data_IF_226998891412
#
_entry.id   IF_226998891412
#
_cell.length_a   1.000
_cell.length_b   1.000
_cell.length_c   1.000
_cell.angle_alpha   90.00
_cell.angle_beta   90.00
_cell.angle_gamma   90.00
#
_symmetry.space_group_name_H-M   'P 1'
#
loop_
_entity.id
_entity.type
_entity.pdbx_description
1 polymer ?
#
# COMPACT_ATOMS: atom_id res chain seq x y z
N UNK A 1 20.29 16.00 -39.39
CA UNK A 1 19.45 15.05 -38.23
C UNK A 1 19.20 16.02 -37.29
N UNK A 2 17.60 16.49 -37.18
CA UNK A 2 17.73 17.60 -36.27
C UNK A 2 17.43 17.06 -34.92
N UNK A 3 18.68 16.71 -33.97
CA UNK A 3 18.78 16.66 -32.45
C UNK A 3 17.67 17.69 -31.85
N UNK A 4 16.16 17.54 -31.94
CA UNK A 4 15.27 18.42 -31.04
C UNK A 4 15.49 17.89 -30.09
N UNK A 5 15.31 18.69 -28.84
CA UNK A 5 15.64 18.21 -27.21
C UNK A 5 14.23 17.44 -27.18
N UNK A 6 14.32 16.69 -26.26
CA UNK A 6 12.75 16.46 -25.62
C UNK A 6 11.96 17.27 -25.03
N UNK A 7 10.82 17.66 -25.17
CA UNK A 7 10.05 18.41 -24.13
C UNK A 7 9.72 18.07 -23.03
N UNK A 8 10.29 19.03 -21.62
CA UNK A 8 9.83 18.97 -20.48
C UNK A 8 8.58 18.27 -20.02
N UNK A 9 8.18 17.17 -19.70
CA UNK A 9 6.77 17.01 -18.97
C UNK A 9 6.55 18.06 -18.20
N UNK A 10 4.81 18.53 -18.43
CA UNK A 10 4.61 19.82 -16.75
C UNK A 10 4.97 18.84 -15.84
N UNK A 11 4.81 18.06 -15.53
CA UNK A 11 4.62 17.07 -14.40
C UNK A 11 5.70 16.80 -13.73
N UNK A 12 7.07 16.93 -14.23
CA UNK A 12 8.47 16.76 -13.60
C UNK A 12 8.54 18.42 -13.25
N UNK A 13 9.21 18.47 -12.08
CA UNK A 13 9.46 19.86 -11.04
C UNK A 13 10.88 20.01 -12.01
N UNK A 14 10.98 21.24 -12.12
CA UNK A 14 12.17 22.08 -12.72
C UNK A 14 12.99 21.59 -12.20
N UNK A 15 13.38 21.29 -10.48
CA UNK A 15 14.46 20.80 -9.99
C UNK A 15 14.92 19.19 -10.15
N UNK A 16 14.33 18.34 -10.64
CA UNK A 16 14.52 16.86 -11.23
C UNK A 16 14.62 16.99 -12.68
N UNK A 17 13.97 17.65 -13.15
CA UNK A 17 14.38 18.20 -14.33
C UNK A 17 16.14 18.42 -14.80
N UNK A 18 16.48 19.45 -13.82
CA UNK A 18 17.81 20.26 -13.95
C UNK A 18 18.80 18.95 -13.55
N UNK A 19 18.46 17.96 -12.68
CA UNK A 19 19.31 16.80 -12.22
C UNK A 19 19.37 16.01 -13.41
N UNK A 20 18.55 15.52 -14.04
CA UNK A 20 17.99 14.89 -15.40
C UNK A 20 19.55 15.48 -16.27
N UNK A 21 19.22 16.45 -17.03
CA UNK A 21 20.52 16.74 -17.86
C UNK A 21 21.45 16.87 -17.49
N UNK A 22 22.19 16.81 -16.31
CA UNK A 22 23.68 16.48 -15.56
C UNK A 22 23.94 15.27 -15.86
N UNK A 23 23.02 14.05 -16.06
CA UNK A 23 23.25 12.64 -16.13
C UNK A 23 23.66 12.25 -17.03
N UNK A 24 24.51 11.01 -17.54
CA UNK A 24 24.78 10.50 -18.66
C UNK A 24 23.52 9.46 -18.96
N UNK A 25 23.95 9.32 -20.56
CA UNK A 25 22.65 8.43 -21.18
C UNK A 25 22.19 6.91 -20.68
N UNK A 26 23.42 6.34 -19.82
CA UNK A 26 22.82 5.09 -19.60
C UNK A 26 22.35 5.37 -18.00
N UNK A 27 22.53 6.32 -17.19
CA UNK A 27 22.36 6.60 -15.76
C UNK A 27 20.64 7.21 -15.70
N UNK A 28 20.08 7.92 -17.15
CA UNK A 28 18.65 7.85 -17.33
C UNK A 28 18.09 7.09 -17.44
N UNK A 29 18.91 6.02 -18.85
CA UNK A 29 17.92 4.62 -18.50
C UNK A 29 17.68 3.75 -17.42
N UNK A 30 18.47 3.91 -16.53
CA UNK A 30 18.49 3.33 -15.21
C UNK A 30 17.28 3.50 -14.55
N UNK A 31 17.64 4.90 -14.47
CA UNK A 31 16.53 5.84 -13.88
C UNK A 31 15.12 5.45 -14.70
N UNK A 32 15.13 5.75 -15.70
CA UNK A 32 13.85 5.62 -16.53
C UNK A 32 12.96 3.67 -15.71
N UNK A 33 13.99 2.89 -16.24
CA UNK A 33 13.85 1.61 -15.30
C UNK A 33 12.93 1.75 -13.84
N UNK A 34 13.50 2.25 -13.61
CA UNK A 34 13.14 2.30 -11.73
C UNK A 34 11.95 2.86 -11.54
N UNK A 35 12.09 4.23 -12.28
CA UNK A 35 10.67 5.02 -11.67
C UNK A 35 9.64 4.16 -12.47
N UNK A 36 9.89 3.48 -13.22
CA UNK A 36 8.59 2.10 -14.20
C UNK A 36 8.31 1.43 -12.72
N UNK A 37 9.46 0.61 -12.39
CA UNK A 37 8.95 -0.63 -11.27
C UNK A 37 8.09 0.67 -10.05
N UNK A 38 9.03 1.25 -9.62
CA UNK A 38 8.57 2.36 -8.81
C UNK A 38 7.03 2.45 -8.62
N UNK A 39 6.70 3.01 -9.80
CA UNK A 39 4.85 3.50 -10.69
C UNK A 39 4.22 2.42 -10.12
N UNK A 40 4.13 0.97 -10.82
CA UNK A 40 4.01 -0.36 -10.71
C UNK A 40 3.92 -0.91 -9.39
N UNK A 41 5.19 -0.26 -8.54
CA UNK A 41 5.10 -0.37 -6.89
C UNK A 41 3.62 0.34 -6.21
N UNK A 42 3.45 1.46 -6.58
CA UNK A 42 2.55 2.32 -6.47
C UNK A 42 1.41 2.14 -6.69
N UNK A 43 0.89 1.88 -7.85
CA UNK A 43 -0.42 1.27 -8.18
C UNK A 43 -0.71 0.38 -7.51
N UNK A 44 0.41 -0.40 -7.25
CA UNK A 44 -0.36 -2.03 -6.49
C UNK A 44 -0.85 -1.72 -4.90
N UNK A 45 0.14 -0.89 -4.65
CA UNK A 45 -0.20 -0.04 -2.98
C UNK A 45 -1.55 0.93 -3.53
N UNK A 46 -1.47 1.45 -4.08
CA UNK A 46 -2.45 2.01 -4.06
C UNK A 46 -4.37 0.84 -4.39
N UNK A 47 -4.33 -0.16 -5.62
CA UNK A 47 -4.89 -0.66 -5.39
C UNK A 47 -5.26 -1.75 -3.87
N UNK A 48 -3.97 -1.50 -3.41
CA UNK A 48 -4.56 -2.87 -2.15
C UNK A 48 -4.97 -1.65 -0.99
N UNK A 49 -4.74 -0.25 -1.43
CA UNK A 49 -5.69 0.59 -0.67
C UNK A 49 -7.09 1.31 -1.13
N UNK A 50 -7.17 1.24 -2.17
CA UNK A 50 -9.20 1.12 -2.79
C UNK A 50 -10.11 -0.39 -2.16
N UNK A 51 -8.83 -1.39 -2.22
CA UNK A 51 -9.43 -2.44 -1.24
C UNK A 51 -9.72 -2.46 -0.24
N UNK A 52 -8.93 -1.64 0.79
CA UNK A 52 -8.80 -1.83 2.01
C UNK A 52 -10.05 -0.16 2.47
N UNK A 53 -9.59 0.59 1.37
CA UNK A 53 -10.74 1.75 1.52
C UNK A 53 -12.26 1.95 1.08
N UNK A 54 -12.77 0.75 0.64
CA UNK A 54 -14.45 1.05 0.06
C UNK A 54 -15.23 0.35 1.59
N UNK A 55 -14.81 -0.25 2.39
CA UNK A 55 -15.31 -0.73 3.73
C UNK A 55 -14.57 -0.23 4.79
N UNK A 56 -15.52 0.74 5.14
CA UNK A 56 -16.24 1.20 6.30
C UNK A 56 -15.11 1.07 7.57
N UNK A 57 -15.17 2.74 8.22
CA UNK A 57 -14.90 2.66 9.56
C UNK A 57 -14.22 1.62 10.74
N UNK A 58 -12.50 1.90 10.14
CA UNK A 58 -12.22 1.24 11.20
C UNK A 58 -10.98 1.15 12.70
N UNK A 59 -12.17 0.76 13.56
CA UNK A 59 -11.70 0.87 15.02
C UNK A 59 -11.19 0.36 15.06
N UNK A 60 -10.13 0.70 15.86
CA UNK A 60 -9.06 0.28 16.62
C UNK A 60 -9.14 -0.38 17.86
N UNK A 61 -9.54 -1.84 17.90
CA UNK A 61 -9.66 -2.78 19.26
C UNK A 61 -8.34 -3.16 19.51
N UNK A 62 -7.46 -2.97 20.81
CA UNK A 62 -6.55 -3.46 21.31
C UNK A 62 -6.68 -5.28 21.65
N UNK A 63 -6.24 -5.77 20.88
CA UNK A 63 -6.20 -7.22 20.94
C UNK A 63 -5.94 -7.75 22.36
N UNK A 64 -6.62 -8.58 23.04
CA UNK A 64 -6.28 -9.07 24.02
C UNK A 64 -5.64 -10.40 24.17
N UNK A 65 -3.74 -10.25 24.29
CA UNK A 65 -3.16 -11.04 23.13
C UNK A 65 -2.98 -12.14 23.47
N UNK A 66 -4.04 -12.72 23.95
CA UNK A 66 -4.12 -14.74 24.60
C UNK A 66 -4.92 -15.36 23.69
N UNK A 67 -5.70 -14.84 22.43
CA UNK A 67 -6.30 -15.49 21.24
C UNK A 67 -5.61 -15.65 20.25
N UNK A 68 -3.98 -15.62 19.99
CA UNK A 68 -3.58 -15.71 18.69
C UNK A 68 -3.67 -17.27 18.24
N UNK A 69 -4.03 -17.64 17.18
CA UNK A 69 -4.13 -18.83 16.36
C UNK A 69 -2.63 -18.62 15.99
N UNK A 70 -2.10 -20.16 15.85
CA UNK A 70 -0.62 -20.18 15.51
C UNK A 70 0.27 -19.80 13.95
N UNK A 71 -1.17 -18.95 13.43
CA UNK A 71 -1.29 -18.76 12.04
C UNK A 71 -0.74 -17.16 11.66
N UNK A 72 -0.97 -16.41 13.02
CA UNK A 72 -1.18 -14.85 13.27
C UNK A 72 0.05 -14.78 14.03
N UNK A 73 0.66 -13.86 14.10
CA UNK A 73 1.77 -13.43 14.37
C UNK A 73 1.31 -12.75 15.68
N UNK A 74 1.73 -12.72 16.78
CA UNK A 74 1.99 -11.78 17.91
C UNK A 74 2.15 -10.07 17.36
N UNK A 75 2.26 -9.89 16.34
CA UNK A 75 2.41 -8.62 16.16
C UNK A 75 1.09 -8.22 15.25
N UNK A 76 0.15 -8.78 14.96
CA UNK A 76 -1.04 -8.63 14.25
C UNK A 76 -1.79 -7.70 15.17
N UNK A 77 -2.90 -7.35 14.41
CA UNK A 77 -3.46 -5.82 15.16
C UNK A 77 -5.19 -6.52 14.75
N UNK A 78 -5.85 -6.11 15.86
CA UNK A 78 -7.63 -6.38 15.41
C UNK A 78 -7.98 -5.44 14.59
N UNK A 79 -8.59 -5.55 13.46
CA UNK A 79 -9.45 -4.08 12.92
C UNK A 79 -10.99 -5.00 12.61
N UNK A 80 -11.86 -4.44 12.72
CA UNK A 80 -13.27 -4.48 12.83
C UNK A 80 -13.89 -4.16 11.07
N UNK A 81 -14.27 -4.86 10.35
CA UNK A 81 -14.79 -4.58 9.09
C UNK A 81 -16.21 -4.81 9.39
N UNK A 82 -17.35 -3.81 8.83
CA UNK A 82 -18.47 -3.96 8.64
C UNK A 82 -19.31 -4.36 7.01
N UNK A 83 -19.22 -5.89 7.36
CA UNK A 83 -20.07 -6.14 6.09
C UNK A 83 -21.50 -6.42 5.99
N UNK A 84 -22.76 -6.59 5.04
CA UNK A 84 -23.80 -5.91 4.94
C UNK A 84 -24.33 -6.12 6.44
N UNK A 85 -23.94 -4.95 7.50
CA UNK A 85 -24.33 -4.18 8.56
C UNK A 85 -23.97 -5.26 9.67
N UNK A 86 -23.20 -6.02 9.58
CA UNK A 86 -22.71 -6.90 10.32
C UNK A 86 -20.97 -6.49 10.68
N UNK A 87 -20.82 -6.71 12.03
CA UNK A 87 -19.48 -5.88 12.45
C UNK A 87 -18.56 -7.53 12.63
N UNK A 88 -17.39 -7.47 11.83
CA UNK A 88 -16.39 -8.50 11.75
C UNK A 88 -15.37 -8.31 12.41
N UNK A 89 -14.49 -9.01 13.55
CA UNK A 89 -13.38 -8.86 13.85
C UNK A 89 -12.65 -9.48 12.46
N UNK A 90 -11.03 -9.16 12.31
CA UNK A 90 -10.30 -9.93 11.94
C UNK A 90 -8.33 -9.69 12.48
N UNK A 91 -7.62 -10.31 12.66
CA UNK A 91 -6.22 -10.27 12.75
C UNK A 91 -5.50 -9.86 11.12
N UNK A 92 -5.21 -8.84 11.52
CA UNK A 92 -4.15 -7.79 10.44
C UNK A 92 -2.82 -7.70 10.96
N UNK A 93 -2.00 -8.25 10.11
CA UNK A 93 -0.45 -7.94 10.29
C UNK A 93 0.26 -7.92 8.96
N UNK A 94 1.49 -7.38 8.86
CA UNK A 94 2.39 -7.16 7.64
C UNK A 94 3.32 -8.23 7.53
N UNK A 95 3.37 -9.20 6.54
CA UNK A 95 4.08 -10.13 6.26
C UNK A 95 5.42 -9.57 4.88
N UNK A 96 6.57 -9.14 5.31
CA UNK A 96 6.89 -8.23 4.03
C UNK A 96 6.41 -7.09 3.65
N UNK A 97 6.33 -7.16 2.73
CA UNK A 97 5.66 -5.93 2.19
C UNK A 97 4.25 -6.18 1.60
N UNK A 98 3.51 -7.82 1.89
CA UNK A 98 2.13 -7.36 2.08
C UNK A 98 1.38 -7.91 3.43
N UNK A 99 0.83 -7.52 3.05
CA UNK A 99 -0.63 -7.03 4.08
C UNK A 99 -1.11 -8.19 4.64
N UNK A 100 -1.40 -9.00 5.33
CA UNK A 100 -2.19 -10.56 5.70
C UNK A 100 -3.63 -10.08 6.64
N UNK A 101 -4.55 -10.86 6.49
CA UNK A 101 -6.10 -10.54 7.10
C UNK A 101 -6.28 -11.63 7.29
N UNK A 102 -6.97 -12.51 8.86
CA UNK A 102 -7.49 -13.75 8.79
C UNK A 102 -8.25 -13.27 9.85
N UNK A 103 -9.68 -13.89 9.40
CA UNK A 103 -11.27 -13.48 10.05
C UNK A 103 -10.49 -14.55 11.64
N UNK A 104 -11.69 -13.37 12.82
CA UNK A 104 -11.16 -13.77 13.79
C UNK A 104 -12.69 -14.20 14.13
N UNK A 105 -13.81 -13.73 13.86
CA UNK A 105 -14.82 -13.96 14.59
C UNK A 105 -15.69 -13.02 14.50
N UNK A 106 -17.48 -12.56 14.58
CA UNK A 106 -18.31 -11.36 14.66
C UNK A 106 -18.28 -10.67 15.68
N UNK A 107 -18.09 -9.54 15.65
CA UNK A 107 -18.67 -8.77 16.82
C UNK A 107 -19.49 -9.03 17.26
N UNK A 108 -19.38 -9.29 18.87
CA UNK A 108 -20.46 -9.89 19.32
C UNK A 108 -21.50 -9.01 19.31
N UNK A 109 -22.17 -9.11 18.83
CA UNK A 109 -23.79 -7.96 18.91
C UNK A 109 -24.33 -8.48 20.49
N UNK A 110 -23.45 -7.64 21.33
CA UNK A 110 -24.22 -7.39 22.63
C UNK A 110 -25.90 -6.63 22.48
N UNK A 111 -26.72 -7.62 22.96
CA UNK A 111 -28.03 -7.99 22.97
C UNK A 111 -28.55 -6.43 23.13
#
# INVERSE_FOLDING_TARGET
MSDSLPTLPEEIPGSIAEKLTDQSPNVLRDIARYADEFAEHREREAQLTEWDGQDGQDEYVEAESDDFPDDVPSKATITVKDINDNRYYYWQWREGEKVKSKYKGPVGSER
#
